data_IF_612350116237
#
_entry.id   IF_612350116237
#
_cell.length_a   1.000
_cell.length_b   1.000
_cell.length_c   1.000
_cell.angle_alpha   90.00
_cell.angle_beta   90.00
_cell.angle_gamma   90.00
#
_symmetry.space_group_name_H-M   'P 1'
#
loop_
_entity.id
_entity.type
_entity.pdbx_description
1 polymer ?
#
# COMPACT_ATOMS: atom_id res chain seq x y z
N UNK A 1 7.15 -17.07 -6.53
CA UNK A 1 7.11 -15.81 -5.93
C UNK A 1 8.26 -15.40 -4.60
N UNK A 2 9.37 -14.90 -5.33
CA UNK A 2 10.49 -14.99 -4.05
C UNK A 2 11.26 -13.67 -4.09
N UNK A 3 10.06 -12.67 -3.43
CA UNK A 3 10.78 -11.40 -3.52
C UNK A 3 10.51 -10.92 -1.77
N UNK A 4 11.35 -10.58 -1.12
CA UNK A 4 11.43 -9.65 0.00
C UNK A 4 10.35 -8.87 0.28
N UNK A 5 9.17 -8.69 0.87
CA UNK A 5 7.52 -7.54 1.26
C UNK A 5 8.75 -6.44 1.12
N UNK A 6 8.01 -5.44 0.08
CA UNK A 6 8.09 -3.73 0.70
C UNK A 6 7.85 -3.51 1.82
N UNK A 7 6.91 -4.15 2.55
CA UNK A 7 6.58 -3.84 3.73
C UNK A 7 5.74 -5.10 4.36
N UNK A 8 5.70 -5.25 6.14
CA UNK A 8 5.41 -5.88 6.57
C UNK A 8 4.45 -5.51 7.69
N UNK A 9 3.17 -5.90 8.49
CA UNK A 9 2.50 -5.29 9.66
C UNK A 9 2.00 -6.02 10.34
N UNK A 10 2.19 -6.28 11.92
CA UNK A 10 1.41 -7.74 12.51
C UNK A 10 0.01 -6.54 12.78
N UNK A 11 -1.13 -7.55 12.77
CA UNK A 11 -2.51 -7.17 13.40
C UNK A 11 -2.33 -7.72 14.65
N UNK A 12 -3.46 -6.77 15.13
CA UNK A 12 -3.53 -7.19 17.07
C UNK A 12 -4.10 -8.84 16.80
N UNK A 13 -4.86 -8.76 16.26
CA UNK A 13 -5.40 -10.37 16.11
C UNK A 13 -4.28 -11.27 15.82
N UNK A 14 -2.80 -11.45 15.59
CA UNK A 14 -1.93 -11.93 15.30
C UNK A 14 -2.07 -12.46 13.78
N UNK A 15 -2.84 -12.00 12.72
CA UNK A 15 -2.64 -11.70 11.74
C UNK A 15 -1.24 -10.90 11.08
N UNK A 16 -1.01 -10.96 9.71
CA UNK A 16 0.06 -10.12 9.29
C UNK A 16 -0.21 -10.05 7.86
N UNK A 17 0.18 -8.80 7.49
CA UNK A 17 -0.36 -8.09 6.19
C UNK A 17 1.12 -7.98 5.69
N UNK A 18 1.24 -8.34 4.17
CA UNK A 18 2.70 -7.90 3.41
C UNK A 18 2.09 -7.27 2.31
N UNK A 19 3.03 -6.32 1.77
CA UNK A 19 3.13 -5.54 0.97
C UNK A 19 4.01 -5.72 -0.70
N UNK A 20 4.00 -5.85 -1.67
CA UNK A 20 4.78 -6.51 -2.44
C UNK A 20 4.63 -5.70 -3.53
N UNK A 21 5.70 -4.62 -4.22
CA UNK A 21 5.26 -3.74 -5.01
C UNK A 21 6.07 -3.98 -6.30
N UNK A 22 5.69 -4.04 -7.20
CA UNK A 22 6.20 -4.93 -8.82
C UNK A 22 6.01 -3.97 -10.13
N UNK A 23 6.66 -3.09 -10.04
CA UNK A 23 6.50 -2.01 -10.87
C UNK A 23 5.31 -1.15 -10.78
N UNK A 24 4.19 -1.37 -11.62
CA UNK A 24 3.09 -0.43 -11.41
C UNK A 24 2.20 -1.29 -10.90
N UNK A 25 2.20 -2.17 -10.30
CA UNK A 25 1.33 -2.97 -9.01
C UNK A 25 1.78 -3.21 -7.77
N UNK A 26 1.27 -3.11 -7.10
CA UNK A 26 0.40 -3.14 -5.69
C UNK A 26 0.17 -4.29 -5.00
N UNK A 27 0.50 -5.13 -4.72
CA UNK A 27 -0.09 -6.71 -3.96
C UNK A 27 -0.08 -6.57 -2.60
N UNK A 28 -1.01 -6.69 -1.58
CA UNK A 28 -1.13 -7.19 -0.64
C UNK A 28 -1.51 -8.16 -0.13
N UNK A 29 -0.71 -8.98 0.91
CA UNK A 29 -1.55 -10.19 1.21
C UNK A 29 -1.39 -10.67 2.78
N UNK A 30 -2.83 -10.69 2.90
CA UNK A 30 -3.27 -11.01 4.21
C UNK A 30 -2.63 -12.81 5.10
N UNK A 31 -1.98 -12.63 5.74
CA UNK A 31 -1.55 -13.71 6.13
C UNK A 31 -2.07 -14.58 7.89
N UNK A 32 -2.58 -15.44 8.38
CA UNK A 32 -2.73 -15.88 9.52
C UNK A 32 -1.29 -15.69 10.08
N UNK A 33 -1.90 -16.48 11.44
CA UNK A 33 -0.45 -16.69 12.62
C UNK A 33 0.52 -17.67 12.10
N UNK A 34 0.05 -18.65 11.19
CA UNK A 34 0.98 -19.77 10.90
C UNK A 34 1.24 -19.65 9.49
N UNK A 35 0.77 -18.59 8.46
CA UNK A 35 1.59 -18.33 7.80
C UNK A 35 0.49 -18.57 6.47
N UNK A 36 -0.68 -18.89 6.54
CA UNK A 36 -1.55 -19.52 5.71
C UNK A 36 -2.23 -18.40 4.93
N UNK A 37 -2.29 -18.28 3.98
CA UNK A 37 -3.58 -17.12 2.91
C UNK A 37 -4.73 -16.96 3.32
N UNK A 38 -5.05 -15.64 4.22
CA UNK A 38 -6.23 -15.53 4.52
C UNK A 38 -7.07 -14.54 3.26
N UNK A 39 -6.08 -13.80 1.94
CA UNK A 39 -6.82 -12.82 1.39
C UNK A 39 -5.86 -12.21 0.68
N UNK A 40 -5.98 -10.98 -0.15
CA UNK A 40 -5.50 -10.77 -1.40
C UNK A 40 -6.10 -9.28 -1.87
N UNK A 41 -5.24 -8.26 -1.94
CA UNK A 41 -5.69 -7.07 -3.16
C UNK A 41 -4.29 -6.74 -3.69
N UNK A 42 -5.19 -5.96 -4.88
CA UNK A 42 -4.05 -5.60 -6.16
C UNK A 42 -4.65 -3.97 -6.29
N UNK A 43 -3.25 -3.16 -6.35
CA UNK A 43 -3.66 -1.57 -6.52
C UNK A 43 -2.79 -1.31 -7.81
N UNK A 44 -3.35 -0.92 -8.70
CA UNK A 44 -2.41 -0.27 -9.66
C UNK A 44 -1.59 1.32 -9.17
N UNK A 45 -0.80 1.94 -9.47
CA UNK A 45 -0.14 3.35 -9.08
C UNK A 45 -0.42 3.90 -10.25
N UNK A 46 -1.17 3.97 -11.25
CA UNK A 46 -1.75 4.78 -12.46
C UNK A 46 -2.58 5.48 -11.46
N UNK A 47 -2.93 6.40 -11.68
CA UNK A 47 -4.57 7.51 -11.78
C UNK A 47 -5.37 6.72 -12.37
N UNK A 48 -6.75 6.73 -11.35
CA UNK A 48 -7.94 6.13 -12.43
C UNK A 48 -8.71 7.19 -11.92
N UNK A 49 -9.36 6.97 -13.46
CA UNK A 49 -10.73 8.13 -13.36
C UNK A 49 -11.46 8.54 -12.42
N UNK A 50 -11.55 9.92 -11.80
CA UNK A 50 -12.45 10.02 -10.69
C UNK A 50 -11.32 10.00 -9.75
N UNK A 51 -10.12 9.85 -9.41
CA UNK A 51 -9.35 9.81 -8.79
C UNK A 51 -8.67 11.23 -7.36
N UNK A 52 -8.88 11.05 -6.18
CA UNK A 52 -8.20 12.69 -6.28
C UNK A 52 -6.65 12.46 -5.65
N UNK A 53 -6.06 13.26 -6.99
CA UNK A 53 -4.80 13.55 -7.26
C UNK A 53 -4.51 14.78 -6.42
N UNK A 54 -3.70 14.95 -5.16
CA UNK A 54 -3.39 16.06 -4.54
C UNK A 54 -1.33 16.42 -4.76
N UNK A 55 -0.98 17.33 -4.45
CA UNK A 55 0.20 17.61 -4.78
C UNK A 55 0.71 17.70 -2.92
N UNK A 56 1.97 17.44 -2.46
CA UNK A 56 2.51 17.35 -1.50
C UNK A 56 3.15 19.07 -1.20
N UNK A 57 2.70 19.66 -0.27
CA UNK A 57 3.06 21.11 -0.36
C UNK A 57 4.42 20.56 0.97
N UNK A 58 5.05 19.51 1.47
CA UNK A 58 5.92 19.74 2.49
C UNK A 58 6.48 18.22 2.62
N UNK A 59 7.60 18.39 2.36
CA UNK A 59 8.90 16.80 2.53
C UNK A 59 8.90 16.22 3.42
N UNK A 60 8.06 15.20 3.87
CA UNK A 60 7.99 13.95 4.53
C UNK A 60 9.27 13.28 4.23
N UNK A 61 9.39 12.44 5.39
CA UNK A 61 10.38 10.95 4.81
C UNK A 61 10.08 10.33 4.45
N UNK A 62 10.04 9.94 2.93
CA UNK A 62 9.58 9.35 2.02
C UNK A 62 10.07 7.55 1.77
N UNK A 63 9.42 6.67 1.17
CA UNK A 63 9.98 5.47 0.62
C UNK A 63 10.92 5.33 -0.08
N UNK A 64 12.17 4.73 0.07
CA UNK A 64 13.21 4.59 -1.11
C UNK A 64 12.13 4.57 -2.18
N UNK A 65 12.42 4.81 -3.31
CA UNK A 65 11.37 4.37 -5.08
C UNK A 65 11.47 2.56 -4.95
N UNK A 66 10.28 2.42 -5.48
CA UNK A 66 9.61 0.90 -5.38
C UNK A 66 9.32 0.19 -3.67
N UNK A 67 9.73 1.21 -2.58
CA UNK A 67 9.42 1.12 -0.98
C UNK A 67 8.01 0.67 -0.84
N UNK A 68 7.52 0.47 0.26
CA UNK A 68 6.31 0.74 1.00
C UNK A 68 6.38 0.96 2.15
N UNK A 69 5.03 1.89 3.01
CA UNK A 69 5.09 1.79 4.59
C UNK A 69 3.90 1.33 4.65
N UNK A 70 3.55 0.02 5.46
CA UNK A 70 1.79 -0.49 6.27
C UNK A 70 1.90 0.33 7.54
N UNK A 71 0.55 0.49 8.06
CA UNK A 71 0.00 0.65 9.15
C UNK A 71 -1.01 0.15 9.45
N UNK A 72 -1.41 -0.15 10.34
CA UNK A 72 -2.26 -1.26 10.36
C UNK A 72 -3.12 -0.56 11.77
N UNK A 73 -4.55 -0.55 11.75
CA UNK A 73 -5.52 -0.24 12.83
C UNK A 73 -7.01 -1.14 12.64
N UNK A 74 -7.15 -2.10 14.09
CA UNK A 74 -7.72 -3.24 13.82
C UNK A 74 -7.59 -3.62 12.21
N UNK A 75 -8.98 -3.83 11.94
CA UNK A 75 -9.22 -4.64 10.62
C UNK A 75 -8.84 -3.42 9.16
N UNK A 76 -8.64 -1.91 9.35
CA UNK A 76 -7.84 -1.45 8.48
C UNK A 76 -6.56 -1.33 8.37
N UNK A 77 -5.82 -0.96 7.29
CA UNK A 77 -4.52 -1.17 6.28
C UNK A 77 -4.29 0.19 5.80
N UNK A 78 -3.35 0.99 5.92
CA UNK A 78 -3.26 1.86 5.35
C UNK A 78 -1.77 1.74 4.85
N UNK A 79 -1.91 2.06 3.40
CA UNK A 79 -0.48 1.47 2.74
C UNK A 79 -0.12 2.97 1.97
N UNK A 80 1.24 3.18 2.24
CA UNK A 80 1.40 4.32 1.25
C UNK A 80 3.01 3.48 0.47
N UNK A 81 3.20 3.80 -0.80
CA UNK A 81 3.74 3.31 -1.53
C UNK A 81 4.40 4.71 -2.53
N UNK A 82 5.42 4.48 -2.75
CA UNK A 82 6.62 4.92 -3.94
C UNK A 82 6.59 5.01 -4.80
N UNK A 83 5.95 5.50 -5.68
CA UNK A 83 5.78 4.78 -7.28
C UNK A 83 6.95 5.37 -8.19
N UNK A 84 7.52 4.74 -9.46
CA UNK A 84 7.92 4.96 -10.64
C UNK A 84 7.21 6.03 -11.40
N UNK A 85 7.59 7.50 -11.63
CA UNK A 85 8.75 8.13 -11.60
C UNK A 85 9.15 9.27 -10.19
N UNK A 86 8.08 8.96 -8.80
CA UNK A 86 8.58 9.73 -7.76
C UNK A 86 7.09 9.95 -6.81
N UNK A 87 5.76 9.44 -7.85
CA UNK A 87 4.83 9.86 -6.86
C UNK A 87 4.57 8.96 -5.90
N UNK A 88 3.61 9.27 -5.28
CA UNK A 88 2.82 8.44 -3.81
C UNK A 88 1.45 7.92 -4.02
N UNK A 89 1.50 6.38 -4.08
CA UNK A 89 0.32 5.96 -4.04
C UNK A 89 -0.06 5.95 -2.26
N UNK A 90 -1.61 6.36 -2.10
CA UNK A 90 -2.11 6.17 -0.59
C UNK A 90 -3.38 5.59 -0.48
N UNK A 91 -3.37 4.00 -0.33
CA UNK A 91 -4.66 3.90 -0.10
C UNK A 91 -5.04 3.04 1.23
N UNK A 92 -6.16 3.48 1.85
CA UNK A 92 -6.66 2.53 2.54
C UNK A 92 -7.62 1.73 2.40
N UNK A 93 -7.42 0.11 3.02
CA UNK A 93 -8.33 -0.45 2.59
C UNK A 93 -8.65 -1.68 4.20
N UNK A 94 -9.93 -1.78 4.17
CA UNK A 94 -10.58 -2.53 5.35
C UNK A 94 -10.32 -4.12 5.18
N UNK A 95 -10.02 -5.15 5.87
CA UNK A 95 -10.33 -6.27 5.20
C UNK A 95 -11.35 -6.98 6.09
N UNK A 96 -12.26 -7.93 5.63
CA UNK A 96 -13.38 -8.28 6.21
C UNK A 96 -13.43 -9.54 5.74
N UNK A 97 -13.63 -10.75 7.13
CA UNK A 97 -13.74 -11.97 6.76
C UNK A 97 -14.26 -12.56 5.90
N UNK A 98 -14.02 -13.67 5.01
CA UNK A 98 -14.46 -13.92 3.39
C UNK A 98 -14.93 -12.87 2.55
N UNK A 99 -15.27 -11.51 2.94
CA UNK A 99 -15.57 -10.83 1.76
C UNK A 99 -13.83 -10.10 1.31
N UNK A 100 -12.66 -10.31 2.13
CA UNK A 100 -11.16 -9.89 1.53
C UNK A 100 -11.21 -8.77 2.17
N UNK A 101 -10.34 -7.93 1.12
CA UNK A 101 -10.31 -6.85 1.13
C UNK A 101 -11.08 -5.56 0.43
N UNK A 102 -11.44 -4.49 0.75
CA UNK A 102 -12.44 -3.40 0.16
C UNK A 102 -11.51 -2.38 0.86
N UNK A 103 -11.19 -1.74 -0.59
CA UNK A 103 -10.18 -0.44 -1.19
C UNK A 103 -11.99 0.44 -0.26
N UNK A 104 -11.37 1.20 0.31
CA UNK A 104 -12.03 2.64 1.04
C UNK A 104 -11.58 3.99 1.21
N UNK A 105 -10.25 3.98 0.38
CA UNK A 105 -9.79 5.21 -0.03
C UNK A 105 -8.47 5.36 -0.93
N UNK A 106 -8.41 5.69 -2.02
CA UNK A 106 -7.20 5.72 -2.58
C UNK A 106 -7.03 7.15 -2.82
N UNK A 107 -5.55 7.83 -2.77
CA UNK A 107 -4.82 8.91 -3.14
C UNK A 107 -3.81 8.91 -3.83
N UNK A 108 -3.90 9.42 -5.30
CA UNK A 108 -2.27 9.74 -5.70
C UNK A 108 -1.58 10.94 -5.24
N UNK A 109 -0.37 11.11 -4.54
CA UNK A 109 0.20 12.15 -4.48
C UNK A 109 1.56 12.46 -5.16
N UNK A 110 1.01 13.55 -5.97
CA UNK A 110 2.41 13.99 -6.90
C UNK A 110 3.30 14.75 -6.00
N UNK A 111 4.63 14.33 -5.86
CA UNK A 111 5.59 14.78 -5.76
C UNK A 111 6.41 15.77 -6.23
N UNK A 112 6.51 17.37 -6.22
CA UNK A 112 7.27 18.38 -7.03
C UNK A 112 8.66 17.25 -6.90
N UNK A 113 9.06 17.27 -8.55
CA UNK A 113 10.21 17.07 -8.48
C UNK A 113 11.23 18.19 -8.73
N UNK A 114 12.04 18.44 -7.93
CA UNK A 114 13.47 19.82 -7.52
C UNK A 114 14.30 19.61 -8.68
N UNK A 115 13.73 20.64 -9.63
CA UNK A 115 14.72 20.71 -10.97
C UNK A 115 16.34 20.55 -10.23
N UNK A 116 17.39 19.68 -10.44
CA UNK A 116 19.01 19.75 -9.77
C UNK A 116 19.13 20.98 -11.15
#
# INVERSE_FOLDING_TARGET
MSGQPAAVALHPNGDRTSVHVDGATVRLVRLDGRGTRLGHAALHTSAAPGELVTTMATALPLPAPGGALLRVAGDTVTVIVRTPPGDMLVCRLRYRTRQGYRLLRRTLVRVPQTRA
#
